data_IF_076699165564
#
_entry.id   IF_076699165564
#
_cell.length_a   1.000
_cell.length_b   1.000
_cell.length_c   1.000
_cell.angle_alpha   90.00
_cell.angle_beta   90.00
_cell.angle_gamma   90.00
#
_symmetry.space_group_name_H-M   'P 1'
#
loop_
_entity.id
_entity.type
_entity.pdbx_description
1 polymer ?
#
# COMPACT_ATOMS: atom_id res chain seq x y z
N UNK A 1 39.47 -36.25 17.45
CA UNK A 1 38.00 -36.25 16.25
C UNK A 1 38.09 -36.77 15.28
N UNK A 2 37.64 -37.59 14.12
CA UNK A 2 38.06 -37.47 12.85
C UNK A 2 37.54 -36.73 11.91
N UNK A 3 38.25 -36.02 10.42
CA UNK A 3 37.76 -34.91 10.29
C UNK A 3 36.55 -35.61 9.11
N UNK A 4 36.01 -36.90 9.06
CA UNK A 4 34.89 -36.96 8.57
C UNK A 4 33.72 -37.16 9.62
N UNK A 5 33.97 -36.95 10.70
CA UNK A 5 32.96 -36.81 11.72
C UNK A 5 32.39 -35.51 11.83
N UNK A 6 33.79 -33.99 11.82
CA UNK A 6 33.15 -32.77 11.78
C UNK A 6 32.86 -32.18 10.56
N UNK A 7 33.27 -32.73 9.28
CA UNK A 7 32.55 -32.36 8.15
C UNK A 7 31.03 -33.04 7.82
N UNK A 8 30.96 -34.24 8.62
CA UNK A 8 29.13 -34.57 9.00
C UNK A 8 28.56 -33.68 9.38
N UNK A 9 29.32 -33.35 11.07
CA UNK A 9 28.32 -32.43 11.77
C UNK A 9 28.05 -31.02 10.71
N UNK A 10 29.21 -30.78 10.39
CA UNK A 10 29.04 -28.99 9.99
C UNK A 10 27.65 -29.22 9.00
N UNK A 11 28.02 -29.82 7.76
CA UNK A 11 26.64 -30.45 6.96
C UNK A 11 25.33 -30.76 7.42
N UNK A 12 25.54 -31.52 8.88
CA UNK A 12 24.10 -31.85 9.36
C UNK A 12 23.49 -30.38 9.98
N UNK A 13 24.42 -29.17 10.44
CA UNK A 13 23.67 -28.58 11.00
C UNK A 13 23.59 -27.15 10.09
N UNK A 14 24.36 -27.58 8.88
CA UNK A 14 23.60 -26.25 7.71
C UNK A 14 22.90 -26.53 6.84
N UNK A 15 22.61 -27.98 7.08
CA UNK A 15 21.08 -28.70 6.07
C UNK A 15 19.97 -28.28 6.97
N UNK A 16 20.11 -28.67 8.21
CA UNK A 16 19.04 -28.16 9.17
C UNK A 16 18.64 -27.03 9.14
N UNK A 17 19.56 -25.76 9.41
CA UNK A 17 19.46 -24.55 9.09
C UNK A 17 19.06 -23.63 8.16
N UNK A 18 19.36 -24.53 6.83
CA UNK A 18 18.25 -23.94 5.27
C UNK A 18 16.93 -24.53 5.60
N UNK A 19 17.38 -25.98 5.79
CA UNK A 19 15.68 -26.09 5.71
C UNK A 19 14.77 -25.52 6.69
N UNK A 20 15.30 -24.70 8.03
CA UNK A 20 14.24 -23.77 8.97
C UNK A 20 14.38 -22.67 8.62
N UNK A 21 14.93 -22.26 7.76
CA UNK A 21 14.97 -21.12 6.56
C UNK A 21 13.88 -21.07 5.76
N UNK A 22 14.07 -22.05 4.89
CA UNK A 22 13.44 -22.01 3.90
C UNK A 22 12.29 -22.56 4.26
N UNK A 23 11.48 -22.95 5.70
CA UNK A 23 10.46 -23.25 6.20
C UNK A 23 9.78 -21.56 6.51
N UNK A 24 10.55 -20.98 7.39
CA UNK A 24 10.26 -20.06 8.26
C UNK A 24 9.67 -18.68 7.84
N UNK A 25 10.77 -18.70 6.49
CA UNK A 25 10.39 -17.05 5.59
C UNK A 25 9.00 -17.25 4.75
N UNK A 26 8.74 -18.80 4.16
CA UNK A 26 7.30 -18.47 3.43
C UNK A 26 6.21 -18.11 4.29
N UNK A 27 6.28 -18.45 5.39
CA UNK A 27 5.30 -18.92 6.37
C UNK A 27 4.78 -17.28 6.69
N UNK A 28 6.09 -16.31 6.86
CA UNK A 28 5.99 -14.98 7.36
C UNK A 28 6.09 -14.16 6.56
N UNK A 29 5.76 -14.21 4.68
CA UNK A 29 5.74 -14.02 3.84
C UNK A 29 4.14 -14.10 3.93
N UNK A 30 3.78 -15.05 3.79
CA UNK A 30 1.81 -15.28 3.84
C UNK A 30 1.38 -14.10 4.55
N UNK A 31 2.00 -14.34 6.14
CA UNK A 31 1.03 -13.69 6.54
C UNK A 31 1.13 -12.07 6.33
N UNK A 32 1.92 -11.27 5.41
CA UNK A 32 2.37 -9.96 5.02
C UNK A 32 1.36 -10.03 3.84
N UNK A 33 1.81 -10.99 3.26
CA UNK A 33 0.52 -10.67 1.62
C UNK A 33 -0.77 -10.92 1.97
N UNK A 34 -1.13 -11.21 2.52
CA UNK A 34 -2.86 -11.77 3.33
C UNK A 34 -3.29 -10.36 3.63
N UNK A 35 -2.38 -9.53 4.86
CA UNK A 35 -2.53 -7.83 5.21
C UNK A 35 -2.47 -6.98 4.56
N UNK A 36 -1.57 -7.30 3.25
CA UNK A 36 -1.62 -6.16 2.42
C UNK A 36 -2.67 -6.57 1.15
N UNK A 37 -3.20 -7.54 0.84
CA UNK A 37 -4.22 -8.12 0.11
C UNK A 37 -5.42 -7.57 0.94
N UNK A 38 -5.60 -7.29 1.99
CA UNK A 38 -6.80 -7.00 3.12
C UNK A 38 -6.55 -5.29 2.67
N UNK A 39 -5.71 -4.60 2.97
CA UNK A 39 -5.57 -3.55 2.86
C UNK A 39 -5.97 -3.00 1.32
N UNK A 40 -5.27 -3.48 0.28
CA UNK A 40 -5.87 -3.27 -1.04
C UNK A 40 -7.02 -3.14 -1.53
N UNK A 41 -7.94 -4.40 -0.82
CA UNK A 41 -9.20 -4.93 -1.15
C UNK A 41 -10.08 -3.53 -0.40
N UNK A 42 -9.49 -3.23 1.21
CA UNK A 42 -10.53 -1.97 1.30
C UNK A 42 -10.35 -0.45 0.72
N UNK A 43 -9.04 -0.18 0.54
CA UNK A 43 -8.95 0.96 -0.19
C UNK A 43 -9.66 0.83 -2.01
N UNK A 44 -9.69 -0.28 -2.43
CA UNK A 44 -10.49 -0.17 -3.67
C UNK A 44 -12.09 -0.34 -3.54
N UNK A 45 -12.38 -0.87 -2.44
CA UNK A 45 -13.97 -1.25 -2.21
C UNK A 45 -14.32 0.87 -1.67
N UNK A 46 -13.31 1.76 -1.07
CA UNK A 46 -13.46 2.94 -0.93
C UNK A 46 -13.40 3.61 -1.78
N UNK A 47 -12.16 3.31 -3.06
CA UNK A 47 -12.14 3.95 -4.05
C UNK A 47 -13.58 3.58 -5.11
N UNK A 48 -14.15 2.58 -4.94
CA UNK A 48 -15.10 2.78 -6.08
C UNK A 48 -16.43 3.00 -5.72
N UNK A 49 -16.45 3.77 -3.81
CA UNK A 49 -17.33 4.20 -3.17
C UNK A 49 -17.75 5.39 -3.92
N UNK A 50 -16.24 6.13 -4.03
CA UNK A 50 -16.68 7.36 -4.28
C UNK A 50 -16.09 7.81 -5.66
N UNK A 51 -16.16 6.89 -6.67
CA UNK A 51 -15.68 6.95 -7.85
C UNK A 51 -14.32 7.72 -8.44
N UNK A 52 -13.25 6.67 -7.43
CA UNK A 52 -12.15 7.28 -7.39
C UNK A 52 -11.24 6.34 -7.64
N UNK A 53 -9.82 6.46 -8.02
CA UNK A 53 -8.93 5.03 -8.30
C UNK A 53 -7.70 5.46 -7.01
N UNK A 54 -7.26 4.61 -7.14
CA UNK A 54 -6.35 4.19 -5.62
C UNK A 54 -5.21 4.29 -6.83
N UNK A 55 -3.97 4.99 -6.37
CA UNK A 55 -2.89 6.04 -6.59
C UNK A 55 -1.91 4.37 -6.14
N UNK A 56 -0.78 4.57 -7.12
CA UNK A 56 0.62 4.21 -6.57
C UNK A 56 1.72 5.06 -6.92
N UNK A 57 2.72 5.36 -5.87
CA UNK A 57 3.91 6.27 -5.99
C UNK A 57 4.83 5.38 -5.41
N UNK A 58 5.88 5.23 -5.67
CA UNK A 58 7.03 4.67 -5.78
C UNK A 58 6.79 3.22 -4.52
N UNK A 59 5.99 2.70 -4.94
CA UNK A 59 5.53 1.11 -4.03
C UNK A 59 4.38 1.77 -3.11
N UNK A 60 4.36 3.03 -2.53
CA UNK A 60 3.03 3.47 -2.03
C UNK A 60 2.09 3.58 -2.21
N UNK A 61 0.66 2.95 -1.84
CA UNK A 61 -0.59 2.88 -2.42
C UNK A 61 -1.29 3.87 -1.70
N UNK A 62 -2.05 4.47 -2.22
CA UNK A 62 -3.01 5.78 -1.60
C UNK A 62 -4.63 6.07 -1.90
N UNK A 63 -5.38 6.20 -1.59
CA UNK A 63 -6.82 7.01 -2.12
C UNK A 63 -6.55 8.33 -1.45
N UNK A 64 -7.13 9.28 -2.33
CA UNK A 64 -7.79 10.65 -2.05
C UNK A 64 -8.96 10.88 -2.68
N UNK A 65 -9.75 10.83 -1.93
CA UNK A 65 -10.95 11.15 -2.35
C UNK A 65 -11.73 12.67 -1.83
N UNK A 66 -12.18 13.41 -2.54
CA UNK A 66 -13.12 14.56 -2.27
C UNK A 66 -14.34 14.58 -1.25
N UNK A 67 -14.26 14.55 -0.38
CA UNK A 67 -15.76 14.19 0.68
C UNK A 67 -16.96 15.75 0.92
N UNK A 68 -17.76 15.32 1.83
CA UNK A 68 -18.39 16.30 1.99
C UNK A 68 -17.76 17.90 2.60
N UNK A 69 -16.92 17.05 4.11
CA UNK A 69 -15.89 18.26 4.72
C UNK A 69 -14.71 18.74 4.22
N UNK A 70 -14.48 18.31 3.33
CA UNK A 70 -12.79 18.12 2.59
C UNK A 70 -12.33 17.23 1.80
N UNK A 71 -11.51 16.65 2.18
CA UNK A 71 -10.02 15.51 1.46
C UNK A 71 -10.06 14.85 2.35
N UNK A 72 -10.17 13.37 2.11
CA UNK A 72 -10.46 12.31 3.17
C UNK A 72 -8.94 11.46 2.36
N UNK A 73 -8.14 10.89 2.86
CA UNK A 73 -6.62 10.34 2.54
C UNK A 73 -6.91 8.86 2.79
N UNK A 74 -6.46 8.01 2.56
CA UNK A 74 -6.59 6.55 3.18
C UNK A 74 -5.16 5.66 2.48
N UNK A 75 -4.41 5.20 3.72
CA UNK A 75 -2.98 4.64 3.16
C UNK A 75 -3.01 3.53 3.84
N UNK A 76 -2.18 2.42 3.36
CA UNK A 76 -2.41 1.01 3.90
C UNK A 76 -3.73 0.35 4.27
N UNK A 77 -4.85 0.92 3.74
CA UNK A 77 -6.22 0.59 4.40
C UNK A 77 -6.79 0.93 5.57
N UNK A 78 -6.09 2.12 6.12
CA UNK A 78 -6.52 2.86 6.97
C UNK A 78 -6.05 3.99 7.07
N UNK A 79 -7.50 5.10 7.30
CA UNK A 79 -7.56 6.36 6.80
C UNK A 79 -6.14 7.75 8.23
N UNK A 80 -6.18 8.28 6.80
CA UNK A 80 -4.86 9.25 7.21
C UNK A 80 -4.85 10.94 7.02
N UNK A 81 -4.42 11.20 8.18
CA UNK A 81 -4.08 13.09 7.81
C UNK A 81 -3.47 13.22 6.55
N UNK A 82 -3.24 14.32 5.94
CA UNK A 82 -2.64 14.71 4.95
C UNK A 82 -1.17 14.78 5.36
N UNK A 83 -0.95 15.02 6.48
CA UNK A 83 0.74 15.38 6.74
C UNK A 83 1.19 13.83 7.47
N UNK A 84 0.29 12.61 7.39
CA UNK A 84 0.78 11.64 7.61
C UNK A 84 1.07 11.09 6.34
N UNK A 85 0.07 11.39 5.16
CA UNK A 85 -0.01 10.92 3.68
C UNK A 85 1.85 11.32 3.39
N UNK A 86 1.55 13.28 3.52
CA UNK A 86 2.62 13.21 2.85
C UNK A 86 4.33 13.21 3.45
N UNK A 87 4.29 12.58 4.62
CA UNK A 87 5.36 11.69 5.18
C UNK A 87 5.37 10.77 4.99
N UNK A 88 4.75 9.69 4.64
CA UNK A 88 5.01 8.33 3.93
C UNK A 88 5.24 8.88 2.77
N UNK A 89 4.97 9.73 1.78
CA UNK A 89 5.08 9.94 0.16
C UNK A 89 6.76 10.99 0.52
N UNK A 90 7.22 10.97 1.38
CA UNK A 90 8.43 11.98 1.37
C UNK A 90 7.79 13.76 0.93
N UNK A 91 8.29 14.66 1.42
CA UNK A 91 8.31 16.10 1.56
C UNK A 91 8.40 16.91 -0.22
N UNK A 92 9.57 15.90 -0.90
CA UNK A 92 9.49 16.71 -1.98
C UNK A 92 8.61 16.07 -3.13
N UNK A 93 7.48 15.19 -2.77
CA UNK A 93 6.56 14.41 -3.28
C UNK A 93 5.33 15.47 -3.35
N UNK A 94 5.13 16.52 -2.89
CA UNK A 94 4.07 17.39 -2.60
C UNK A 94 3.34 17.47 -3.76
N UNK A 95 4.19 17.52 -4.68
CA UNK A 95 3.69 17.96 -6.02
C UNK A 95 2.57 17.22 -6.44
N UNK A 96 3.00 15.66 -6.16
CA UNK A 96 2.11 14.31 -6.71
C UNK A 96 0.81 14.25 -5.68
N UNK A 97 0.94 14.86 -4.45
CA UNK A 97 -0.61 14.81 -3.63
C UNK A 97 -1.31 15.75 -4.26
N UNK A 98 -0.89 17.37 -4.21
CA UNK A 98 -1.78 18.52 -4.95
C UNK A 98 -2.22 17.78 -5.78
N UNK A 99 -1.83 17.16 -7.04
CA UNK A 99 -2.00 16.99 -8.48
C UNK A 99 -3.25 16.15 -7.97
N UNK A 100 -3.43 15.04 -7.48
CA UNK A 100 -4.50 13.92 -6.68
C UNK A 100 -5.27 14.80 -6.09
N UNK A 101 -5.27 15.84 -5.71
CA UNK A 101 -6.38 16.84 -5.26
C UNK A 101 -7.49 17.69 -6.35
N UNK A 102 -6.17 18.15 -7.06
CA UNK A 102 -6.67 18.86 -8.61
C UNK A 102 -7.59 17.98 -9.10
N UNK A 103 -7.32 16.67 -9.18
CA UNK A 103 -7.56 15.76 -10.46
C UNK A 103 -8.87 15.17 -9.27
N UNK A 104 -9.01 14.81 -8.24
CA UNK A 104 -9.94 14.60 -7.45
C UNK A 104 -11.46 15.74 -7.40
N UNK A 105 -10.69 17.11 -7.05
CA UNK A 105 -11.93 18.16 -7.09
C UNK A 105 -12.38 18.51 -8.16
N UNK A 106 -11.57 18.48 -9.63
CA UNK A 106 -11.75 18.92 -10.90
C UNK A 106 -12.89 17.16 -10.77
N UNK A 107 -12.93 16.46 -10.99
CA UNK A 107 -13.63 15.24 -11.05
C UNK A 107 -15.18 15.59 -10.60
N UNK A 108 -15.23 15.94 -9.33
CA UNK A 108 -16.21 16.29 -8.21
C UNK A 108 -17.01 17.44 -9.02
N UNK A 109 -16.27 18.57 -9.38
CA UNK A 109 -17.08 19.58 -10.12
C UNK A 109 -17.80 19.35 -11.38
N UNK A 110 -17.62 18.18 -11.98
CA UNK A 110 -18.41 17.59 -13.08
C UNK A 110 -19.38 17.34 -12.95
N UNK A 111 -20.33 16.88 -11.72
CA UNK A 111 -21.17 16.12 -11.28
C UNK A 111 -22.45 17.63 -11.18
N UNK A 112 -21.66 18.99 -11.53
CA UNK A 112 -22.28 19.77 -11.37
C UNK A 112 -22.90 20.59 -12.69
N UNK A 113 -22.51 20.70 -13.71
CA UNK A 113 -22.75 21.36 -14.81
C UNK A 113 -23.00 20.36 -15.80
N UNK A 114 -24.77 20.51 -15.76
CA UNK A 114 -25.87 20.19 -16.64
C UNK A 114 -26.03 21.79 -16.93
N UNK A 115 -25.30 21.27 -18.23
CA UNK A 115 -25.68 22.51 -19.51
C UNK A 115 -27.14 22.60 -19.65
N UNK A 116 -27.95 23.66 -19.09
CA UNK A 116 -28.69 23.56 -19.51
C UNK A 116 -28.71 24.75 -20.42
N UNK A 117 -29.33 23.81 -22.22
CA UNK A 117 -28.87 24.87 -23.85
C UNK A 117 -30.05 25.72 -23.37
N UNK A 118 -29.52 27.18 -23.89
CA UNK A 118 -30.90 28.28 -23.61
C UNK A 118 -31.84 28.09 -24.72
#
# INVERSE_FOLDING_TARGET
MRPETFGLLVFGVTAAWVLLATWLIPMLNRRRQEREQLALAKMHRFAMRHNTFVRNHQGLRYVVVLGKQGFCYMLGGEFVSRERLLRALGEENEKHLLKAESEESQHSAIHGLVTIPA
#
